data_IF_401764424067
#
_entry.id   IF_401764424067
#
_cell.length_a   1.000
_cell.length_b   1.000
_cell.length_c   1.000
_cell.angle_alpha   90.00
_cell.angle_beta   90.00
_cell.angle_gamma   90.00
#
_symmetry.space_group_name_H-M   'P 1'
#
loop_
_entity.id
_entity.type
_entity.pdbx_description
1 polymer ?
#
# COMPACT_ATOMS: atom_id res chain seq x y z
N UNK A 1 -43.39 3.26 5.40
CA UNK A 1 -42.65 3.79 3.94
C UNK A 1 -43.62 3.28 2.55
N UNK A 2 -43.83 3.61 2.18
CA UNK A 2 -44.84 3.66 1.43
C UNK A 2 -44.09 3.62 -0.12
N UNK A 3 -43.21 2.50 -0.71
CA UNK A 3 -42.50 2.36 -1.75
C UNK A 3 -43.28 1.76 -3.12
N UNK A 4 -44.70 2.20 -3.24
CA UNK A 4 -45.46 1.84 -4.44
C UNK A 4 -44.51 -0.05 -5.04
N UNK A 5 -44.30 -0.77 -4.50
CA UNK A 5 -44.07 -1.83 -5.16
C UNK A 5 -45.25 -2.93 -5.37
N UNK A 6 -45.26 -3.34 -6.28
CA UNK A 6 -46.63 -3.79 -7.12
C UNK A 6 -46.50 -5.28 -6.32
N UNK A 7 -47.75 -5.66 -5.72
CA UNK A 7 -47.92 -7.05 -5.05
C UNK A 7 -47.18 -7.94 -5.43
N UNK A 8 -47.08 -8.09 -6.92
CA UNK A 8 -46.38 -9.27 -7.55
C UNK A 8 -44.90 -9.46 -7.93
N UNK A 9 -44.14 -8.48 -7.48
CA UNK A 9 -42.63 -7.96 -7.31
C UNK A 9 -41.98 -9.46 -6.17
N UNK A 10 -41.43 -9.86 -6.88
CA UNK A 10 -40.75 -11.19 -6.59
C UNK A 10 -39.65 -10.68 -5.18
N UNK A 11 -39.55 -11.27 -4.27
CA UNK A 11 -39.06 -11.07 -3.26
C UNK A 11 -37.84 -12.00 -3.47
N UNK A 12 -35.97 -12.04 -3.58
CA UNK A 12 -35.01 -12.36 -3.25
C UNK A 12 -34.62 -12.90 -4.41
N UNK A 13 -33.46 -14.04 -3.88
CA UNK A 13 -32.89 -14.83 -5.34
C UNK A 13 -33.95 -15.80 -6.21
N UNK A 14 -33.86 -15.73 -7.15
CA UNK A 14 -34.52 -16.70 -8.50
C UNK A 14 -34.60 -18.50 -7.75
N UNK A 15 -35.67 -18.95 -7.40
CA UNK A 15 -35.50 -19.91 -6.82
C UNK A 15 -36.49 -19.76 -5.28
N UNK A 16 -36.76 -18.96 -4.70
CA UNK A 16 -37.73 -18.76 -3.34
C UNK A 16 -39.22 -18.38 -3.35
N UNK A 17 -39.50 -18.13 -4.96
CA UNK A 17 -40.84 -17.80 -5.32
C UNK A 17 -41.75 -16.93 -4.33
N UNK A 18 -41.15 -15.85 -3.80
CA UNK A 18 -41.58 -15.51 -2.21
C UNK A 18 -42.29 -13.91 -3.55
N UNK A 19 -43.51 -13.56 -3.21
CA UNK A 19 -44.04 -12.58 -3.71
C UNK A 19 -44.53 -11.69 -2.41
N UNK A 20 -44.20 -9.70 -2.50
CA UNK A 20 -44.11 -8.75 -2.24
C UNK A 20 -45.91 -8.95 -1.29
N UNK A 21 -46.84 -9.40 -1.79
CA UNK A 21 -48.21 -9.42 -0.84
C UNK A 21 -48.10 -10.16 0.63
N UNK A 22 -47.40 -11.05 -0.13
CA UNK A 22 -47.16 -12.59 1.27
C UNK A 22 -46.37 -12.03 2.53
N UNK A 23 -45.76 -10.73 2.70
CA UNK A 23 -45.31 -9.84 3.74
C UNK A 23 -45.84 -9.07 4.15
N UNK A 24 -47.38 -8.39 3.72
CA UNK A 24 -47.89 -7.45 3.75
C UNK A 24 -48.37 -7.48 5.22
N UNK A 25 -49.22 -8.82 5.86
CA UNK A 25 -49.51 -8.67 6.62
C UNK A 25 -48.22 -8.16 8.23
N UNK A 26 -47.03 -9.16 7.96
CA UNK A 26 -45.63 -9.02 9.02
C UNK A 26 -45.21 -7.12 8.73
N UNK A 27 -45.51 -6.47 7.32
CA UNK A 27 -44.79 -4.59 7.42
C UNK A 27 -45.95 -4.12 7.93
N UNK A 28 -47.16 -4.38 8.27
CA UNK A 28 -48.27 -3.52 8.81
C UNK A 28 -47.59 -3.65 10.39
N UNK A 29 -47.27 -4.86 11.05
CA UNK A 29 -46.94 -4.92 12.17
C UNK A 29 -45.63 -4.18 12.83
N UNK A 30 -45.01 -3.30 11.52
CA UNK A 30 -43.88 -2.68 12.05
C UNK A 30 -42.98 -3.14 13.02
N UNK A 31 -42.44 -4.20 12.66
CA UNK A 31 -42.00 -5.31 13.95
C UNK A 31 -40.17 -4.63 13.88
N UNK A 32 -39.72 -4.63 14.65
CA UNK A 32 -38.18 -4.52 14.30
C UNK A 32 -37.18 -5.98 14.26
N UNK A 33 -35.83 -6.16 13.84
CA UNK A 33 -35.75 -6.62 13.29
C UNK A 33 -34.41 -6.33 14.90
N UNK A 34 -33.67 -7.43 15.41
CA UNK A 34 -33.31 -7.13 16.48
C UNK A 34 -32.08 -5.73 16.30
N UNK A 35 -30.84 -5.91 17.68
CA UNK A 35 -30.29 -4.52 17.87
C UNK A 35 -29.43 -3.76 16.48
N UNK A 36 -28.77 -2.72 16.26
CA UNK A 36 -28.83 -2.26 15.31
C UNK A 36 -27.23 -2.89 14.91
N UNK A 37 -27.34 -3.22 13.42
CA UNK A 37 -25.88 -3.99 12.65
C UNK A 37 -25.34 -3.10 12.03
N UNK A 38 -23.81 -3.38 12.08
CA UNK A 38 -23.06 -2.66 10.61
C UNK A 38 -23.41 -3.00 9.69
N UNK A 39 -23.47 -2.48 8.25
CA UNK A 39 -23.38 -2.80 7.18
C UNK A 39 -21.56 -2.83 6.59
N UNK A 40 -21.04 -3.69 6.35
CA UNK A 40 -19.31 -3.85 5.87
C UNK A 40 -19.25 -4.26 4.09
N UNK A 41 -18.12 -3.65 3.59
CA UNK A 41 -17.90 -4.21 2.72
C UNK A 41 -17.39 -5.76 2.80
N UNK A 42 -17.73 -6.38 1.59
CA UNK A 42 -16.72 -7.93 1.47
C UNK A 42 -15.39 -7.28 1.11
N UNK A 43 -14.90 -8.82 0.09
CA UNK A 43 -13.74 -8.40 -0.10
C UNK A 43 -13.25 -7.18 -0.98
N UNK A 44 -14.55 -7.12 -1.63
CA UNK A 44 -14.10 -5.82 -3.03
C UNK A 44 -13.71 -4.39 -2.66
N UNK A 45 -14.56 -4.05 -1.46
CA UNK A 45 -15.38 -2.52 -0.90
C UNK A 45 -14.70 -1.94 0.33
N UNK A 46 -13.42 -2.21 0.47
CA UNK A 46 -12.72 -1.43 1.38
C UNK A 46 -11.22 -1.38 1.44
N UNK A 47 -10.91 -0.02 1.41
CA UNK A 47 -9.68 0.60 1.52
C UNK A 47 -9.10 0.29 2.68
N UNK A 48 -7.66 0.46 2.72
CA UNK A 48 -6.77 0.12 3.65
C UNK A 48 -7.09 0.99 4.52
N UNK A 49 -7.59 0.14 6.10
CA UNK A 49 -7.84 0.65 6.89
C UNK A 49 -7.13 2.25 7.93
N UNK A 50 -8.02 3.03 8.25
CA UNK A 50 -7.11 4.24 8.44
C UNK A 50 -6.33 3.90 10.09
N UNK A 51 -6.66 2.96 10.72
CA UNK A 51 -5.56 2.97 11.65
C UNK A 51 -3.97 2.26 11.53
N UNK A 52 -4.07 1.35 10.13
CA UNK A 52 -2.85 0.85 9.06
C UNK A 52 -2.46 2.22 8.40
N UNK A 53 -3.16 2.65 7.71
CA UNK A 53 -1.93 3.92 7.08
C UNK A 53 -1.65 4.76 7.67
N UNK A 54 -2.60 5.24 8.97
CA UNK A 54 -1.90 5.97 10.18
C UNK A 54 -0.73 5.48 10.48
N UNK A 55 -0.37 3.82 10.71
CA UNK A 55 0.72 3.23 11.38
C UNK A 55 1.75 3.68 10.41
N UNK A 56 1.18 3.53 8.69
CA UNK A 56 2.23 3.82 8.34
C UNK A 56 2.65 5.01 7.41
N UNK A 57 1.79 6.16 7.82
CA UNK A 57 2.29 7.39 7.99
C UNK A 57 3.00 7.81 8.72
N UNK A 58 3.05 7.22 10.35
CA UNK A 58 4.04 7.70 11.73
C UNK A 58 4.98 7.38 10.88
N UNK A 59 5.44 6.34 10.23
CA UNK A 59 6.64 5.69 10.02
C UNK A 59 7.19 5.92 8.94
N UNK A 60 6.77 6.67 7.80
CA UNK A 60 7.42 7.37 6.83
C UNK A 60 7.34 8.52 6.52
N UNK A 61 6.44 9.62 7.13
CA UNK A 61 6.73 11.20 7.60
C UNK A 61 7.69 11.39 8.67
N UNK A 62 8.51 10.76 8.94
CA UNK A 62 9.74 11.17 10.14
C UNK A 62 10.99 10.92 9.10
N UNK A 63 10.87 9.89 8.60
CA UNK A 63 11.89 9.14 7.18
C UNK A 63 11.98 10.05 6.56
N UNK A 64 10.90 10.58 5.82
CA UNK A 64 10.55 11.58 4.68
C UNK A 64 11.81 13.11 5.19
N UNK A 65 11.68 13.42 6.31
CA UNK A 65 12.20 14.48 7.36
C UNK A 65 13.64 14.23 7.37
N UNK A 66 14.32 12.66 7.96
CA UNK A 66 15.23 12.55 8.05
C UNK A 66 16.08 12.74 6.51
N UNK A 67 15.27 12.15 5.62
CA UNK A 67 16.35 11.55 4.13
C UNK A 67 16.73 13.30 3.85
N UNK A 68 15.69 14.17 3.85
CA UNK A 68 15.98 15.68 3.50
C UNK A 68 17.34 15.83 4.08
N UNK A 69 17.54 16.00 5.72
CA UNK A 69 18.91 15.99 6.04
C UNK A 69 19.89 15.09 6.58
N UNK A 70 19.64 14.04 6.31
CA UNK A 70 20.57 12.74 7.20
C UNK A 70 20.53 11.40 6.43
N UNK A 71 19.87 11.68 5.32
CA UNK A 71 19.84 10.52 3.92
C UNK A 71 20.81 9.13 4.86
N UNK A 72 22.28 9.22 5.30
CA UNK A 72 23.24 7.98 5.23
C UNK A 72 22.13 6.81 6.07
N UNK A 73 21.63 7.64 7.18
CA UNK A 73 21.18 7.08 8.65
C UNK A 73 20.11 6.08 7.95
N UNK A 74 19.50 6.33 6.98
CA UNK A 74 18.25 5.72 6.62
C UNK A 74 17.82 4.89 5.60
N UNK A 75 19.13 4.54 5.22
CA UNK A 75 18.93 3.72 3.84
C UNK A 75 18.79 2.38 3.70
N UNK A 76 19.25 1.22 4.87
CA UNK A 76 18.95 -0.15 5.29
C UNK A 76 17.13 0.13 5.19
N UNK A 77 16.49 1.00 6.27
CA UNK A 77 15.41 1.31 6.42
C UNK A 77 14.29 1.41 5.32
N UNK A 78 15.03 2.49 4.30
CA UNK A 78 14.37 2.73 2.84
C UNK A 78 14.41 1.28 2.09
N UNK A 79 15.10 0.61 1.96
CA UNK A 79 15.24 -0.85 1.17
C UNK A 79 14.30 -1.78 1.33
N UNK A 80 14.15 -1.42 3.85
CA UNK A 80 13.37 -2.70 3.66
C UNK A 80 11.79 -2.23 3.71
N UNK A 81 11.63 -1.13 3.72
CA UNK A 81 9.98 -0.19 3.42
C UNK A 81 9.62 -0.34 1.77
N UNK A 82 10.72 -0.30 1.26
CA UNK A 82 10.51 -1.34 -0.47
C UNK A 82 10.08 -1.90 -0.64
N UNK A 83 10.54 -3.26 -0.03
CA UNK A 83 10.62 -4.27 -0.10
C UNK A 83 9.61 -4.84 0.06
N UNK A 84 8.97 -3.98 1.53
CA UNK A 84 8.11 -4.70 1.94
C UNK A 84 6.19 -4.16 1.62
N UNK A 85 6.21 -3.00 0.56
CA UNK A 85 5.29 -2.19 -0.29
C UNK A 85 5.37 -2.79 -1.66
N UNK A 86 6.44 -3.64 -2.42
CA UNK A 86 6.62 -4.81 -3.39
C UNK A 86 5.37 -5.91 -2.70
N UNK A 87 6.10 -6.30 -1.39
CA UNK A 87 5.20 -7.75 -1.12
C UNK A 87 4.18 -7.62 -0.81
N UNK A 88 3.62 -6.18 -0.33
CA UNK A 88 2.02 -5.77 -0.03
C UNK A 88 1.06 -5.46 -1.70
N UNK A 89 1.75 -5.15 -2.14
CA UNK A 89 1.14 -4.67 -3.46
C UNK A 89 1.64 -6.19 -4.31
N UNK A 90 2.11 -6.92 -4.38
CA UNK A 90 1.98 -8.19 -5.15
C UNK A 90 1.23 -9.18 -3.90
N UNK A 91 0.80 -9.31 -2.88
CA UNK A 91 -0.50 -9.95 -2.42
C UNK A 91 -1.87 -9.45 -2.99
N UNK A 92 -1.77 -8.02 -2.65
CA UNK A 92 -2.91 -7.40 -2.94
C UNK A 92 -3.38 -7.74 -4.57
N UNK A 93 -2.86 -7.79 -5.27
CA UNK A 93 -2.34 -8.33 -7.06
C UNK A 93 -3.31 -9.47 -6.93
N UNK A 94 -2.33 -10.55 -6.28
CA UNK A 94 -2.51 -12.05 -6.19
C UNK A 94 -3.69 -12.46 -5.52
N UNK A 95 -4.56 -11.78 -4.73
CA UNK A 95 -5.51 -11.76 -3.80
C UNK A 95 -6.69 -11.30 -4.39
N UNK A 96 -6.81 -10.19 -4.70
CA UNK A 96 -7.52 -10.12 -5.80
C UNK A 96 -7.90 -9.90 -7.29
N UNK A 97 -6.58 -10.74 -7.81
CA UNK A 97 -6.31 -10.82 -9.00
C UNK A 97 -6.79 -9.21 -9.91
N UNK A 98 -6.13 -8.26 -9.03
CA UNK A 98 -6.51 -7.24 -9.76
C UNK A 98 -8.31 -6.61 -10.46
N UNK A 99 -8.86 -7.35 -10.11
CA UNK A 99 -10.37 -7.17 -10.56
C UNK A 99 -10.41 -5.66 -10.23
N UNK A 100 -11.57 -5.05 -11.43
CA UNK A 100 -11.94 -3.35 -11.28
C UNK A 100 -12.84 -3.17 -9.73
N UNK A 101 -13.81 -3.98 -9.88
CA UNK A 101 -14.53 -4.29 -8.30
C UNK A 101 -13.63 -4.27 -6.86
N UNK A 102 -12.60 -4.84 -7.41
CA UNK A 102 -11.94 -4.66 -6.15
C UNK A 102 -10.46 -3.93 -5.58
N UNK A 103 -10.81 -2.98 -6.27
CA UNK A 103 -9.28 -1.37 -6.85
C UNK A 103 -9.08 -1.07 -5.20
N UNK A 104 -9.80 -0.56 -4.49
CA UNK A 104 -9.74 -0.02 -2.90
C UNK A 104 -8.44 -0.90 -2.27
N UNK A 105 -8.61 -2.30 -2.46
CA UNK A 105 -8.03 -3.21 -1.34
C UNK A 105 -6.39 -2.98 -2.87
N UNK A 106 -5.98 -3.05 -3.78
CA UNK A 106 -5.05 -3.27 -4.53
C UNK A 106 -4.64 -1.72 -4.71
N UNK A 107 -4.88 -0.55 -5.12
CA UNK A 107 -4.66 0.40 -5.44
C UNK A 107 -3.43 0.81 -5.17
N UNK A 108 -1.88 0.85 -5.93
CA UNK A 108 -0.91 0.84 -5.60
C UNK A 108 -0.61 2.02 -5.58
N UNK A 109 -0.84 3.12 -5.05
CA UNK A 109 -0.98 4.52 -4.72
C UNK A 109 0.24 5.16 -3.79
N UNK A 110 0.58 4.19 -2.90
CA UNK A 110 1.53 4.27 -1.57
C UNK A 110 2.62 3.98 -1.75
N UNK A 111 2.66 3.57 -2.84
CA UNK A 111 4.33 3.03 -3.80
C UNK A 111 4.89 4.34 -3.81
N UNK A 112 4.56 5.22 -4.54
CA UNK A 112 5.50 6.39 -5.30
C UNK A 112 6.18 7.01 -3.86
N UNK A 113 5.98 6.40 -2.66
CA UNK A 113 7.26 7.32 -1.49
C UNK A 113 8.02 6.22 -1.59
N UNK A 114 8.48 5.47 -1.85
CA UNK A 114 8.87 3.89 -1.66
C UNK A 114 10.48 4.54 -3.24
N UNK A 115 8.95 4.25 -4.06
CA UNK A 115 10.37 4.83 -5.44
C UNK A 115 11.05 6.17 -5.53
N UNK A 116 10.78 7.24 -4.77
CA UNK A 116 11.36 8.21 -4.38
C UNK A 116 13.23 7.81 -3.38
N UNK A 117 12.69 7.10 -2.52
CA UNK A 117 13.61 6.52 -1.49
C UNK A 117 14.30 5.47 -1.97
N UNK A 118 14.30 4.02 -3.05
CA UNK A 118 14.96 3.67 -3.54
C UNK A 118 16.07 4.49 -5.07
N UNK A 119 15.49 5.13 -5.36
CA UNK A 119 16.01 6.24 -6.55
C UNK A 119 16.97 7.17 -5.77
N UNK A 120 16.73 7.75 -4.65
CA UNK A 120 17.58 8.32 -3.89
C UNK A 120 18.82 7.57 -3.52
N UNK A 121 18.86 6.49 -2.89
CA UNK A 121 19.72 5.69 -2.61
C UNK A 121 20.51 5.65 -3.61
N UNK A 122 20.11 4.72 -5.08
CA UNK A 122 20.87 4.54 -5.90
C UNK A 122 21.76 5.85 -6.29
N UNK A 123 21.61 6.80 -6.34
CA UNK A 123 21.90 8.62 -7.28
C UNK A 123 22.80 8.78 -5.91
N UNK A 124 22.85 8.69 -4.86
CA UNK A 124 23.71 9.21 -3.95
C UNK A 124 24.69 8.70 -3.75
N UNK A 125 24.74 7.59 -3.47
CA UNK A 125 25.44 6.28 -3.39
C UNK A 125 27.00 6.57 -4.58
N UNK A 126 25.76 6.43 -5.81
CA UNK A 126 27.36 6.52 -7.00
C UNK A 126 27.50 8.42 -7.00
N UNK A 127 27.02 9.28 -6.58
CA UNK A 127 27.79 10.36 -6.51
C UNK A 127 28.84 10.26 -5.85
N UNK A 128 28.96 9.65 -4.42
CA UNK A 128 29.63 9.76 -3.22
C UNK A 128 30.89 9.42 -4.38
N UNK A 129 30.65 8.27 -4.97
CA UNK A 129 31.50 7.70 -5.62
C UNK A 129 31.76 8.82 -7.10
N UNK A 130 31.66 9.51 -7.68
CA UNK A 130 31.33 9.73 -8.93
C UNK A 130 32.40 11.19 -8.51
N UNK A 131 32.18 11.55 -7.61
CA UNK A 131 33.14 12.68 -6.93
C UNK A 131 34.83 12.52 -6.61
N UNK A 132 34.99 11.59 -6.53
CA UNK A 132 36.10 10.85 -6.45
C UNK A 132 36.82 10.73 -7.99
N UNK A 133 36.43 10.14 -8.73
CA UNK A 133 36.53 9.26 -10.43
C UNK A 133 35.89 10.64 -11.50
N UNK A 134 35.12 11.19 -11.32
CA UNK A 134 34.21 11.10 -12.38
C UNK A 134 33.22 10.72 -12.74
N UNK A 135 32.10 10.62 -13.83
CA UNK A 135 30.84 10.41 -13.94
C UNK A 135 31.27 8.83 -13.93
N UNK A 136 30.19 8.01 -13.25
CA UNK A 136 30.04 6.37 -13.07
C UNK A 136 29.17 6.13 -12.96
N UNK A 137 28.74 5.36 -13.97
CA UNK A 137 27.45 5.03 -14.81
C UNK A 137 26.72 3.79 -13.63
N UNK A 138 25.75 3.53 -13.69
CA UNK A 138 25.06 2.34 -12.78
C UNK A 138 25.81 1.15 -12.41
N UNK A 139 25.93 0.77 -14.25
CA UNK A 139 26.32 -0.66 -13.99
C UNK A 139 27.68 -0.67 -13.67
N UNK A 140 28.62 0.20 -13.59
CA UNK A 140 29.52 -0.24 -12.58
C UNK A 140 29.29 -1.06 -11.23
N UNK A 141 28.33 -0.73 -10.57
CA UNK A 141 28.10 -1.18 -8.99
C UNK A 141 28.03 -2.52 -9.90
N UNK A 142 27.25 -3.10 -10.66
CA UNK A 142 27.29 -4.70 -11.27
C UNK A 142 28.45 -5.17 -11.40
N UNK A 143 29.26 -4.34 -11.83
CA UNK A 143 30.54 -4.69 -12.39
C UNK A 143 31.42 -5.21 -11.14
N UNK A 144 31.44 -4.46 -10.00
CA UNK A 144 32.34 -4.59 -9.02
C UNK A 144 31.77 -5.74 -7.94
N UNK A 145 30.09 -6.01 -8.02
CA UNK A 145 29.67 -7.34 -7.57
C UNK A 145 30.33 -8.32 -8.37
N UNK A 146 30.21 -8.63 -9.68
CA UNK A 146 30.32 -9.66 -10.48
C UNK A 146 31.59 -9.89 -10.66
N UNK A 147 32.51 -8.83 -10.93
CA UNK A 147 34.36 -8.95 -10.50
C UNK A 147 34.92 -9.45 -9.11
N UNK A 148 34.15 -9.32 -8.26
CA UNK A 148 34.42 -10.43 -7.24
C UNK A 148 34.48 -11.82 -7.45
N UNK A 149 34.22 -12.27 -8.68
CA UNK A 149 34.18 -13.65 -8.97
C UNK A 149 35.54 -14.27 -10.09
N UNK A 150 36.06 -12.95 -10.64
CA UNK A 150 37.62 -12.83 -10.93
C UNK A 150 38.37 -13.05 -9.71
N UNK A 151 39.06 -14.31 -9.91
CA UNK A 151 40.06 -14.56 -8.55
C UNK A 151 41.69 -13.66 -9.17
N UNK A 152 41.52 -12.69 -8.01
CA UNK A 152 43.19 -11.67 -8.19
C UNK A 152 43.98 -12.68 -8.00
N UNK A 153 44.84 -12.39 -9.21
CA UNK A 153 45.88 -13.20 -8.90
C UNK A 153 46.90 -13.41 -7.97
N UNK A 154 47.18 -14.50 -7.44
CA UNK A 154 48.39 -14.08 -5.91
C UNK A 154 49.10 -13.32 -6.15
N UNK A 155 49.07 -12.35 -4.83
CA UNK A 155 50.08 -11.42 -4.59
C UNK A 155 51.23 -11.83 -4.62
N UNK A 156 52.44 -11.24 -5.68
CA UNK A 156 53.95 -11.73 -5.63
C UNK A 156 53.83 -11.85 -3.91
N UNK A 157 55.06 -12.91 -4.36
CA UNK A 157 55.41 -13.03 -2.87
C UNK A 157 56.34 -11.84 -2.21
N UNK A 158 55.65 -11.11 -0.99
CA UNK A 158 56.25 -9.60 -0.50
C UNK A 158 58.24 -10.02 -0.17
N UNK A 159 58.89 -9.62 -0.94
CA UNK A 159 59.97 -9.55 -0.73
C UNK A 159 60.73 -9.20 -0.12
N UNK A 160 62.14 -9.99 1.06
CA UNK A 160 62.06 -9.92 2.33
C UNK A 160 62.77 -8.46 2.52
N UNK A 161 62.26 -7.69 3.02
CA UNK A 161 62.93 -6.48 3.74
C UNK A 161 64.49 -7.28 4.60
N UNK A 162 65.18 -6.16 4.04
CA UNK A 162 66.47 -6.73 4.94
C UNK A 162 66.86 -6.07 5.80
N UNK A 163 66.62 -6.51 6.88
CA UNK A 163 66.37 -6.33 8.48
C UNK A 163 68.08 -5.55 8.82
N UNK A 164 68.27 -4.50 8.98
CA UNK A 164 69.39 -3.80 9.66
C UNK A 164 69.47 -4.00 10.90
N UNK A 165 70.68 -4.55 11.65
CA UNK A 165 70.76 -4.88 13.09
C UNK A 165 71.23 -3.79 13.47
N UNK A 166 70.95 -3.54 15.01
CA UNK A 166 71.31 -2.74 15.84
C UNK A 166 71.42 -1.24 15.96
N UNK A 167 71.36 -0.77 17.15
CA UNK A 167 71.63 0.36 17.96
C UNK A 167 70.81 0.49 19.39
N UNK A 168 71.50 -0.01 20.59
CA UNK A 168 70.98 0.06 22.06
C UNK A 168 70.23 0.79 22.64
N UNK A 169 69.75 0.55 23.50
CA UNK A 169 68.69 1.26 24.49
C UNK A 169 69.24 2.32 25.29
N UNK A 170 69.01 3.23 25.50
CA UNK A 170 69.13 4.52 26.48
C UNK A 170 67.74 4.72 26.97
N UNK A 171 67.53 3.70 28.41
CA UNK A 171 66.21 4.22 29.14
C UNK A 171 66.65 5.48 29.94
N UNK A 172 64.88 6.02 29.78
CA UNK A 172 65.01 7.33 30.28
C UNK A 172 63.00 7.74 30.22
N UNK A 173 63.00 7.27 31.92
CA UNK A 173 61.77 7.10 31.99
C UNK A 173 61.24 8.66 32.50
N UNK A 174 60.21 9.31 31.98
CA UNK A 174 59.75 10.99 32.50
C UNK A 174 59.48 11.57 31.44
N UNK A 175 58.51 11.40 30.56
CA UNK A 175 57.49 12.42 30.53
C UNK A 175 55.78 12.03 29.90
N UNK A 176 54.93 11.92 30.58
CA UNK A 176 53.43 11.49 29.94
C UNK A 176 53.17 13.02 29.48
N UNK A 177 53.38 13.31 28.17
CA UNK A 177 53.00 14.26 27.42
C UNK A 177 51.96 13.75 26.84
N UNK A 178 51.05 14.47 26.68
CA UNK A 178 49.59 13.98 25.88
C UNK A 178 49.87 14.09 24.83
N UNK A 179 50.51 13.08 23.56
CA UNK A 179 50.02 13.11 22.91
C UNK A 179 48.78 13.39 21.71
N UNK A 180 48.83 14.47 21.66
CA UNK A 180 47.79 14.83 20.77
C UNK A 180 48.61 14.57 19.23
N UNK A 181 47.90 13.08 19.25
CA UNK A 181 48.23 12.78 17.93
C UNK A 181 46.99 13.62 16.49
N UNK A 182 48.12 14.86 16.68
CA UNK A 182 47.97 15.50 15.50
C UNK A 182 48.04 14.13 14.13
N UNK A 183 46.97 13.84 13.79
CA UNK A 183 46.65 13.34 12.40
C UNK A 183 47.14 14.18 11.70
N UNK A 184 48.54 14.47 11.28
CA UNK A 184 48.68 14.90 9.85
C UNK A 184 47.89 14.80 9.10
N UNK A 185 47.80 15.32 7.86
CA UNK A 185 46.59 14.69 6.56
C UNK A 185 47.87 13.75 6.29
N UNK A 186 47.93 12.68 6.54
CA UNK A 186 48.85 11.32 5.87
C UNK A 186 47.71 11.60 4.25
N UNK A 187 48.24 11.46 3.14
CA UNK A 187 48.13 11.87 1.76
C UNK A 187 47.77 10.29 1.83
N UNK A 188 46.38 9.83 2.03
CA UNK A 188 45.56 8.68 1.45
C UNK A 188 45.35 9.05 0.24
N UNK A 189 46.15 9.51 -0.69
CA UNK A 189 45.82 8.97 -2.09
C UNK A 189 45.13 7.45 -2.92
N UNK A 190 44.42 7.10 -1.05
CA UNK A 190 43.32 5.93 -1.39
C UNK A 190 41.93 6.34 -2.25
N UNK A 191 41.71 6.35 -3.22
CA UNK A 191 40.84 6.36 -4.31
C UNK A 191 39.88 5.89 -3.88
N UNK A 192 39.18 6.62 -3.29
CA UNK A 192 37.69 5.88 -2.55
C UNK A 192 37.22 4.66 -3.52
N UNK A 193 37.42 3.69 -2.67
CA UNK A 193 36.66 2.60 -4.00
C UNK A 193 35.78 2.20 -3.26
N UNK A 194 34.66 1.83 -4.09
CA UNK A 194 33.03 1.45 -4.02
C UNK A 194 33.06 0.48 -3.00
N UNK A 195 32.79 -0.29 -1.66
CA UNK A 195 33.13 -1.44 -1.25
C UNK A 195 31.21 -2.06 -1.21
N UNK A 196 31.80 -2.99 -2.03
CA UNK A 196 31.12 -3.86 -2.20
C UNK A 196 30.00 -4.20 -1.31
N UNK A 197 29.65 -3.79 -0.09
CA UNK A 197 27.98 -3.48 0.63
C UNK A 197 27.49 -2.00 0.01
N UNK A 198 28.10 -0.96 -0.59
CA UNK A 198 27.57 -0.20 -1.10
C UNK A 198 27.22 -0.20 -2.41
N UNK A 199 27.79 -1.45 -3.43
CA UNK A 199 27.77 -1.49 -4.58
C UNK A 199 26.55 -2.32 -4.58
N UNK A 200 26.48 -3.67 -3.68
CA UNK A 200 25.17 -4.19 -3.10
C UNK A 200 23.97 -3.64 -3.15
N UNK A 201 23.88 -2.36 -2.18
CA UNK A 201 22.97 -1.44 -1.84
C UNK A 201 22.35 -1.25 -2.67
N UNK A 202 23.28 -0.18 -4.24
CA UNK A 202 22.86 0.27 -5.17
C UNK A 202 22.22 -0.42 -6.65
N UNK A 203 22.95 -1.78 -6.49
CA UNK A 203 22.28 -2.54 -7.36
C UNK A 203 20.79 -3.37 -6.84
N UNK A 204 20.62 -3.11 -5.65
CA UNK A 204 19.35 -3.49 -4.77
C UNK A 204 18.32 -2.82 -4.97
N UNK A 205 18.86 -1.29 -4.79
CA UNK A 205 18.07 -0.38 -5.33
C UNK A 205 17.49 -0.03 -6.42
N UNK A 206 18.04 -0.42 -7.30
CA UNK A 206 17.78 -0.50 -8.88
C UNK A 206 16.80 -1.02 -9.03
N UNK A 207 16.79 -2.70 -8.61
CA UNK A 207 15.79 -3.69 -8.54
C UNK A 207 14.86 -3.61 -8.21
N UNK A 208 14.70 -2.93 -6.71
CA UNK A 208 13.80 -2.45 -5.74
C UNK A 208 12.93 -1.34 -6.38
N UNK A 209 13.78 -0.52 -7.53
CA UNK A 209 13.02 0.82 -8.14
C UNK A 209 12.29 0.18 -9.69
N UNK A 210 12.30 -0.54 -9.90
CA UNK A 210 12.33 -1.62 -11.55
C UNK A 210 10.96 -2.11 -10.83
N UNK A 211 11.02 -2.63 -9.97
CA UNK A 211 9.74 -3.48 -9.08
C UNK A 211 8.55 -3.17 -8.69
N UNK A 212 8.91 -1.85 -7.85
CA UNK A 212 7.84 -0.46 -7.75
C UNK A 212 7.27 -0.14 -8.93
N UNK A 213 7.85 0.46 -9.75
CA UNK A 213 7.82 1.13 -10.96
C UNK A 213 6.58 -0.02 -12.23
N UNK A 214 7.08 -1.48 -12.14
CA UNK A 214 6.16 -2.20 -13.11
C UNK A 214 4.85 -2.77 -11.99
N UNK A 215 5.33 -2.61 -10.70
CA UNK A 215 3.44 -2.61 -9.91
C UNK A 215 2.84 -1.26 -10.68
N UNK A 216 3.54 0.00 -10.20
CA UNK A 216 2.74 0.81 -10.36
C UNK A 216 2.02 0.86 -11.80
N UNK A 217 3.09 0.46 -13.07
CA UNK A 217 2.13 0.79 -14.36
C UNK A 217 1.27 -1.08 -14.45
N UNK A 218 1.35 -1.86 -13.81
CA UNK A 218 0.63 -3.16 -13.84
C UNK A 218 -1.09 -2.49 -13.08
N UNK A 219 -0.91 -1.76 -12.18
CA UNK A 219 -2.06 -1.24 -11.64
C UNK A 219 -2.54 -0.10 -12.48
N UNK A 220 -1.88 0.66 -13.05
CA UNK A 220 -2.21 1.48 -13.76
C UNK A 220 -2.97 0.32 -15.53
N UNK A 221 -2.73 0.03 -15.93
CA UNK A 221 -3.10 -0.87 -16.59
C UNK A 221 -4.40 -1.58 -16.43
N UNK A 222 -4.25 -2.04 -15.41
CA UNK A 222 -5.38 -2.49 -14.40
C UNK A 222 -6.99 -1.81 -14.64
N UNK A 223 -6.21 -0.43 -14.07
CA UNK A 223 -7.40 0.71 -13.33
C UNK A 223 -8.01 0.68 -15.00
N UNK A 224 -6.94 1.29 -16.34
CA UNK A 224 -7.91 1.91 -17.53
C UNK A 224 -8.44 0.46 -17.74
N UNK A 225 -8.41 -0.69 -17.49
CA UNK A 225 -9.23 -1.78 -18.25
C UNK A 225 -10.64 -2.05 -17.32
N UNK A 226 -10.14 -1.65 -16.03
CA UNK A 226 -11.57 -1.49 -15.21
C UNK A 226 -12.59 -0.39 -15.00
N UNK A 227 -11.89 1.06 -16.26
CA UNK A 227 -12.89 1.63 -15.92
C UNK A 227 -13.74 1.65 -17.36
N UNK A 228 -13.51 0.93 -18.34
CA UNK A 228 -13.92 0.39 -19.72
C UNK A 228 -15.57 -0.27 -19.17
N UNK A 229 -15.32 -0.80 -18.18
CA UNK A 229 -16.39 -1.71 -17.37
C UNK A 229 -17.31 -1.00 -16.35
N UNK A 230 -17.14 0.46 -15.66
CA UNK A 230 -17.34 1.38 -14.87
C UNK A 230 -18.84 1.03 -14.63
N UNK A 231 -19.15 0.68 -15.56
CA UNK A 231 -20.90 0.99 -15.43
C UNK A 231 -21.96 0.09 -15.54
N UNK A 232 -20.94 -1.47 -15.63
CA UNK A 232 -21.54 -3.05 -14.43
C UNK A 232 -20.66 -3.28 -13.51
N UNK A 233 -20.26 -2.25 -12.82
CA UNK A 233 -19.66 -2.42 -11.43
C UNK A 233 -20.90 -2.29 -10.29
N UNK A 234 -20.33 -3.47 -9.38
CA UNK A 234 -20.75 -4.03 -8.79
C UNK A 234 -20.24 -4.23 -7.23
N UNK A 235 -20.71 -4.04 -6.08
CA UNK A 235 -19.78 -4.31 -4.73
C UNK A 235 -20.37 -4.98 -3.68
N UNK A 236 -20.24 -6.05 -3.34
CA UNK A 236 -20.66 -6.91 -2.38
C UNK A 236 -20.93 -5.79 -0.99
N UNK A 237 -21.21 -5.73 -0.37
CA UNK A 237 -21.88 -5.69 1.31
C UNK A 237 -22.94 -6.35 2.12
N UNK A 238 -22.20 -6.85 3.13
CA UNK A 238 -22.37 -7.97 4.05
C UNK A 238 -22.81 -7.00 5.54
N UNK A 239 -23.78 -8.12 6.16
CA UNK A 239 -24.43 -7.78 7.62
C UNK A 239 -25.15 -8.38 8.20
N UNK A 240 -24.60 -8.76 9.37
CA UNK A 240 -25.25 -9.83 10.41
C UNK A 240 -26.60 -9.50 10.07
N UNK A 241 -27.52 -8.73 9.73
CA UNK A 241 -28.79 -8.48 10.10
C UNK A 241 -29.69 -9.55 8.80
N UNK A 242 -28.38 -9.59 7.65
CA UNK A 242 -28.89 -10.04 6.63
C UNK A 242 -28.46 -11.58 6.75
N UNK A 243 -28.17 -12.15 7.93
CA UNK A 243 -28.29 -13.98 7.84
C UNK A 243 -29.20 -14.39 7.99
N UNK A 244 -29.31 -15.85 8.12
CA UNK A 244 -30.41 -16.81 8.01
C UNK A 244 -31.76 -15.87 8.22
N UNK A 245 -32.59 -16.61 6.51
CA UNK A 245 -33.32 -16.70 6.40
C UNK A 245 -34.18 -15.64 5.56
N UNK A 246 -33.20 -14.38 5.63
CA UNK A 246 -33.29 -13.04 4.75
C UNK A 246 -33.11 -13.64 3.53
N UNK A 247 -34.02 -12.90 2.84
CA UNK A 247 -34.26 -13.09 1.49
C UNK A 247 -34.27 -12.02 0.32
N UNK A 248 -34.18 -10.92 1.26
CA UNK A 248 -34.14 -9.43 0.25
C UNK A 248 -34.41 -8.35 1.25
N UNK A 249 -33.61 -7.23 0.94
CA UNK A 249 -33.44 -6.10 2.19
C UNK A 249 -33.99 -4.17 0.70
N UNK A 250 -35.46 -4.25 1.83
CA UNK A 250 -35.68 -3.00 0.94
C UNK A 250 -35.08 -1.71 1.29
N UNK A 251 -34.12 -1.18 0.49
CA UNK A 251 -33.92 -0.10 1.74
C UNK A 251 -34.99 1.68 1.52
N UNK A 252 -34.20 2.43 2.50
CA UNK A 252 -35.02 3.55 2.50
C UNK A 252 -35.55 4.45 1.13
N UNK A 253 -34.60 4.37 0.01
CA UNK A 253 -34.64 5.00 -1.49
C UNK A 253 -35.79 3.68 -2.02
N UNK A 254 -36.35 2.65 -1.53
CA UNK A 254 -37.22 1.68 -2.51
C UNK A 254 -36.85 1.00 -3.41
N UNK A 255 -35.75 0.49 -3.51
CA UNK A 255 -34.80 -0.46 -4.07
C UNK A 255 -34.72 -1.49 -3.29
N UNK A 256 -35.28 -2.87 -3.85
CA UNK A 256 -35.23 -4.37 -3.36
C UNK A 256 -33.72 -4.77 -3.79
N UNK A 257 -33.46 -5.16 -2.54
CA UNK A 257 -31.75 -6.14 -3.16
C UNK A 257 -32.08 -7.65 -2.63
N UNK A 258 -31.70 -8.30 -3.40
CA UNK A 258 -31.45 -9.48 -2.93
C UNK A 258 -30.85 -9.96 -2.47
N UNK A 259 -30.78 -10.87 -1.45
CA UNK A 259 -29.64 -11.49 -0.03
C UNK A 259 -29.23 -12.37 -0.70
N UNK A 260 -27.86 -12.70 -0.57
CA UNK A 260 -26.87 -13.63 -1.26
C UNK A 260 -26.54 -14.05 0.18
N UNK A 261 -26.35 -15.51 0.44
CA UNK A 261 -25.81 -15.92 1.60
C UNK A 261 -24.12 -16.13 1.43
N UNK A 262 -23.62 -15.58 2.16
CA UNK A 262 -21.93 -15.87 1.75
C UNK A 262 -21.68 -16.85 2.83
N UNK A 263 -22.27 -18.36 1.74
CA UNK A 263 -21.76 -19.70 2.34
C UNK A 263 -20.51 -19.85 3.66
N UNK A 264 -19.49 -19.61 3.02
CA UNK A 264 -18.40 -19.40 3.66
C UNK A 264 -18.40 -18.78 5.28
N UNK A 265 -19.27 -17.15 5.68
CA UNK A 265 -19.12 -16.85 6.55
C UNK A 265 -20.38 -16.61 7.42
N UNK A 266 -21.36 -17.37 7.45
CA UNK A 266 -22.18 -16.80 8.03
C UNK A 266 -23.04 -15.27 8.05
N UNK A 267 -22.91 -14.74 7.17
CA UNK A 267 -22.88 -13.69 6.75
C UNK A 267 -23.87 -13.59 5.77
N UNK A 268 -25.29 -12.52 5.78
CA UNK A 268 -25.83 -12.70 4.02
C UNK A 268 -25.25 -10.67 3.81
N UNK A 269 -25.30 -11.24 2.52
CA UNK A 269 -24.55 -10.17 1.68
C UNK A 269 -25.84 -9.15 0.35
N UNK A 270 -25.44 -8.00 0.61
CA UNK A 270 -26.26 -7.49 -0.79
C UNK A 270 -25.57 -6.53 -1.75
N UNK A 271 -25.90 -6.43 -3.38
CA UNK A 271 -24.69 -6.05 -3.38
C UNK A 271 -26.03 -4.45 -4.50
N UNK A 272 -24.51 -3.84 -4.29
CA UNK A 272 -24.81 -2.29 -4.43
C UNK A 272 -24.02 -1.89 -5.64
N UNK A 273 -24.19 -0.69 -6.21
CA UNK A 273 -23.87 -0.35 -7.92
C UNK A 273 -22.18 -0.13 -7.17
N UNK A 274 -21.27 -0.23 -7.83
CA UNK A 274 -19.67 -0.21 -7.63
C UNK A 274 -19.72 1.31 -8.04
N UNK A 275 -20.27 2.25 -8.14
CA UNK A 275 -20.20 4.33 -8.31
C UNK A 275 -18.59 4.44 -7.19
N UNK A 276 -18.43 3.81 -6.58
CA UNK A 276 -17.13 4.39 -5.38
C UNK A 276 -15.98 3.33 -6.10
N UNK A 277 -16.26 2.45 -6.66
CA UNK A 277 -15.25 1.61 -7.39
C UNK A 277 -14.46 2.31 -8.79
N UNK A 278 -15.48 2.97 -9.46
CA UNK A 278 -15.32 3.83 -10.60
C UNK A 278 -14.69 4.74 -10.76
N UNK A 279 -15.10 5.55 -9.56
CA UNK A 279 -14.37 6.89 -8.60
C UNK A 279 -13.29 6.29 -8.01
N UNK A 280 -12.60 5.44 -7.84
CA UNK A 280 -11.30 4.86 -7.31
C UNK A 280 -10.60 4.25 -8.31
N UNK A 281 -10.97 4.16 -9.58
CA UNK A 281 -9.95 3.55 -10.45
C UNK A 281 -9.93 5.25 -11.05
N UNK A 282 -10.65 5.67 -11.66
CA UNK A 282 -10.33 7.02 -12.02
C UNK A 282 -9.51 7.59 -11.33
N UNK A 283 -9.89 7.97 -10.21
CA UNK A 283 -8.40 8.28 -9.10
C UNK A 283 -7.35 7.25 -9.19
N UNK A 284 -7.25 6.22 -9.28
CA UNK A 284 -6.09 5.64 -9.65
C UNK A 284 -5.27 5.54 -10.96
N UNK A 285 -5.79 5.80 -11.66
CA UNK A 285 -5.49 6.43 -13.39
C UNK A 285 -4.92 7.63 -13.08
N UNK A 286 -5.03 8.63 -12.87
CA UNK A 286 -4.71 9.73 -12.31
C UNK A 286 -3.52 10.23 -11.59
N UNK A 287 -3.83 9.59 -10.36
CA UNK A 287 -3.04 9.46 -9.48
C UNK A 287 -1.60 8.80 -10.31
N UNK A 288 -1.51 7.38 -10.49
CA UNK A 288 -0.89 6.91 -11.40
C UNK A 288 0.26 7.79 -12.38
N UNK A 289 -0.28 7.97 -13.55
CA UNK A 289 -0.05 9.15 -14.38
C UNK A 289 0.85 10.10 -13.70
N UNK A 290 0.15 10.30 -12.44
CA UNK A 290 0.94 11.58 -11.92
C UNK A 290 1.99 11.40 -11.19
N UNK A 291 1.85 10.31 -10.28
CA UNK A 291 3.25 9.98 -10.14
C UNK A 291 4.27 9.37 -10.75
N UNK A 292 4.32 8.80 -12.25
CA UNK A 292 5.25 8.21 -13.19
C UNK A 292 5.91 9.45 -13.60
N UNK A 293 5.03 10.61 -14.16
CA UNK A 293 5.59 11.59 -14.29
C UNK A 293 6.51 12.51 -13.30
N UNK A 294 6.01 12.65 -11.96
CA UNK A 294 6.91 13.12 -10.88
C UNK A 294 7.92 12.23 -10.56
N UNK A 295 7.64 10.89 -10.97
CA UNK A 295 9.46 10.21 -10.41
C UNK A 295 10.34 10.21 -11.82
N UNK A 296 9.88 10.51 -13.07
CA UNK A 296 10.63 10.92 -14.27
C UNK A 296 11.23 12.17 -13.95
N UNK A 297 10.54 13.27 -13.56
CA UNK A 297 10.96 14.62 -12.90
C UNK A 297 12.07 14.54 -12.14
N UNK A 298 11.75 13.97 -10.66
CA UNK A 298 13.03 13.64 -9.98
C UNK A 298 13.85 13.12 -10.43
N UNK A 299 13.95 11.60 -11.13
CA UNK A 299 14.83 11.34 -12.01
C UNK A 299 16.10 12.55 -12.67
N UNK A 300 15.48 13.46 -13.26
CA UNK A 300 15.70 14.38 -13.96
C UNK A 300 16.49 15.44 -13.09
N UNK A 301 16.04 15.91 -12.11
CA UNK A 301 16.73 16.52 -11.07
C UNK A 301 18.07 15.44 -10.68
N UNK A 302 17.99 14.52 -10.28
CA UNK A 302 18.97 13.76 -9.53
C UNK A 302 20.06 13.30 -10.36
N UNK A 303 19.48 13.50 -12.15
CA UNK A 303 20.66 13.19 -13.15
C UNK A 303 21.55 14.72 -13.34
N UNK A 304 20.62 15.39 -13.12
CA UNK A 304 21.50 16.76 -13.84
C UNK A 304 21.55 17.90 -13.48
N UNK A 305 21.00 18.27 -11.62
CA UNK A 305 21.32 18.94 -11.01
C UNK A 305 22.54 18.36 -10.07
N UNK A 306 23.92 19.49 -9.87
CA UNK A 306 24.92 19.33 -9.31
C UNK A 306 24.82 19.57 -8.04
N UNK A 307 25.71 18.31 -6.90
CA UNK A 307 25.70 18.10 -6.27
C UNK A 307 25.89 19.30 -4.64
N UNK A 308 26.46 20.95 -5.15
CA UNK A 308 26.82 21.82 -4.63
C UNK A 308 25.70 22.75 -5.13
N UNK A 309 24.43 22.67 -5.71
CA UNK A 309 23.34 23.80 -5.78
C UNK A 309 22.51 23.15 -5.12
N UNK A 310 22.14 24.55 -4.20
CA UNK A 310 21.07 24.94 -2.65
C UNK A 310 20.71 25.91 -3.57
N UNK A 311 19.32 25.55 -3.18
CA UNK A 311 18.36 26.54 -3.42
C UNK A 311 17.55 26.75 -1.65
N UNK A 312 17.80 28.23 -1.46
CA UNK A 312 17.38 28.44 0.21
C UNK A 312 17.70 28.02 0.78
N UNK A 313 19.47 27.16 0.96
CA UNK A 313 19.79 26.54 1.52
C UNK A 313 19.71 24.64 2.01
N UNK A 314 18.35 24.81 1.08
CA UNK A 314 18.63 23.38 1.18
C UNK A 314 19.28 22.33 -0.46
N UNK A 315 19.43 21.14 -0.39
CA UNK A 315 20.03 20.95 -0.89
C UNK A 315 19.19 20.44 -2.70
N UNK A 316 19.11 20.61 -3.49
CA UNK A 316 18.15 20.34 -4.31
C UNK A 316 18.53 18.88 -5.47
N UNK A 317 19.19 18.46 -5.25
CA UNK A 317 20.04 16.95 -5.74
C UNK A 317 18.82 15.81 -4.71
N UNK A 318 17.46 16.07 -4.59
CA UNK A 318 16.75 15.09 -3.79
C UNK A 318 15.31 14.75 -4.59
N UNK A 319 14.74 13.50 -4.47
CA UNK A 319 13.37 13.67 -5.09
C UNK A 319 12.23 14.24 -4.44
N UNK A 320 12.39 15.33 -4.41
CA UNK A 320 11.54 16.03 -3.51
C UNK A 320 9.64 15.98 -4.21
N UNK A 321 9.50 15.55 -5.48
CA UNK A 321 8.17 15.63 -5.66
C UNK A 321 7.80 14.27 -5.02
N UNK A 322 8.43 13.00 -5.04
CA UNK A 322 7.63 12.02 -4.79
C UNK A 322 7.50 11.28 -3.49
N UNK A 323 8.51 12.04 -2.72
CA UNK A 323 8.39 12.20 -1.21
C UNK A 323 7.32 13.21 -0.87
N UNK A 324 7.19 14.67 -0.83
CA UNK A 324 5.98 14.86 -0.68
C UNK A 324 4.54 14.48 -0.87
N UNK A 325 4.85 14.44 -2.42
CA UNK A 325 3.55 13.64 -3.10
C UNK A 325 2.89 12.03 -2.12
N UNK A 326 4.04 11.54 -2.16
CA UNK A 326 4.32 10.00 -1.11
C UNK A 326 3.10 10.00 0.11
N UNK A 327 3.93 11.36 1.06
CA UNK A 327 2.76 11.74 2.16
C UNK A 327 1.64 12.32 2.41
N UNK A 328 1.39 13.12 1.18
CA UNK A 328 0.03 13.44 0.83
C UNK A 328 -0.51 12.25 0.85
N UNK A 329 -0.57 11.91 -0.30
CA UNK A 329 -1.05 10.04 -0.54
C UNK A 329 -1.55 9.48 0.56
N UNK A 330 -0.28 9.33 1.55
CA UNK A 330 -0.60 8.69 2.77
C UNK A 330 -2.10 9.39 3.88
N UNK A 331 -1.83 10.76 3.88
CA UNK A 331 -2.31 11.64 4.48
C UNK A 331 -4.27 11.56 3.84
N UNK A 332 -4.00 11.94 2.82
CA UNK A 332 -5.70 11.49 2.05
C UNK A 332 -6.31 10.08 2.34
N UNK A 333 -5.44 8.56 2.41
CA UNK A 333 -5.52 7.43 2.93
C UNK A 333 -6.20 7.87 4.50
N UNK A 334 -4.97 7.98 5.32
CA UNK A 334 -5.94 8.30 6.58
C UNK A 334 -7.04 9.06 6.37
N UNK A 335 -7.57 10.15 6.05
CA UNK A 335 -8.24 10.88 6.18
C UNK A 335 -9.65 10.36 5.66
N UNK A 336 -9.28 9.76 4.20
CA UNK A 336 -10.76 9.34 3.31
C UNK A 336 -11.24 8.10 4.26
N UNK A 337 -9.86 6.90 4.69
CA UNK A 337 -10.38 5.93 5.65
C UNK A 337 -11.33 5.76 6.54
N UNK A 338 -11.11 7.10 7.61
CA UNK A 338 -11.55 7.85 8.43
C UNK A 338 -13.14 7.94 8.11
N UNK A 339 -13.40 8.53 6.73
CA UNK A 339 -14.86 9.25 6.20
C UNK A 339 -15.48 7.94 6.13
N UNK A 340 -14.69 6.81 5.47
CA UNK A 340 -15.35 5.84 4.59
C UNK A 340 -16.12 4.83 6.24
N UNK A 341 -15.56 4.70 7.01
CA UNK A 341 -15.49 3.86 8.16
C UNK A 341 -16.94 4.67 8.96
N UNK A 342 -16.80 6.12 8.64
CA UNK A 342 -17.82 6.80 9.21
C UNK A 342 -19.21 6.79 8.48
N UNK A 343 -19.36 6.42 6.98
CA UNK A 343 -20.86 6.94 6.44
C UNK A 343 -20.78 5.38 6.02
N UNK A 344 -22.04 5.30 5.44
CA UNK A 344 -22.64 3.99 4.74
C UNK A 344 -22.36 4.53 3.45
N UNK A 345 -22.24 3.53 2.41
CA UNK A 345 -22.05 3.29 0.85
C UNK A 345 -23.16 4.24 0.24
N UNK A 346 -22.64 4.81 -0.85
CA UNK A 346 -23.59 5.80 -1.28
C UNK A 346 -25.05 4.98 -1.87
N UNK A 347 -26.15 6.08 -1.18
CA UNK A 347 -27.47 5.15 -1.97
C UNK A 347 -28.01 4.38 -0.60
N UNK A 348 -27.69 3.84 0.05
CA UNK A 348 -27.75 3.15 1.33
C UNK A 348 -28.41 4.03 2.86
N UNK A 349 -29.34 4.65 3.25
CA UNK A 349 -29.91 5.12 4.57
C UNK A 349 -30.02 4.03 5.51
N UNK A 350 -29.90 4.24 6.34
CA UNK A 350 -29.62 3.97 7.82
C UNK A 350 -31.39 2.93 8.56
N UNK A 351 -32.05 2.83 7.86
CA UNK A 351 -33.29 2.18 7.88
C UNK A 351 -33.49 1.22 6.60
N UNK A 352 -33.62 0.13 6.87
CA UNK A 352 -34.31 -0.90 5.54
C UNK A 352 -35.30 -1.70 6.32
N UNK A 353 -35.95 -2.43 5.06
CA UNK A 353 -36.77 -3.73 5.36
C UNK A 353 -36.32 -4.95 5.15
N UNK A 354 -36.04 -5.57 5.68
CA UNK A 354 -35.30 -7.43 5.52
C UNK A 354 -36.65 -8.25 5.69
N UNK A 355 -36.87 -8.89 4.60
CA UNK A 355 -37.42 -9.43 4.34
C UNK A 355 -37.05 -11.28 4.65
N UNK A 356 -37.67 -11.72 5.30
CA UNK A 356 -37.27 -12.94 5.92
C UNK A 356 -38.59 -14.15 5.55
N UNK A 357 -37.47 -15.34 4.88
CA UNK A 357 -38.72 -16.79 4.99
C UNK A 357 -38.14 -17.63 5.47
N UNK A 358 -38.20 -18.22 6.58
CA UNK A 358 -38.15 -19.58 7.06
C UNK A 358 -38.62 -20.83 6.17
N UNK A 359 -38.01 -21.47 5.61
CA UNK A 359 -38.44 -22.85 4.48
C UNK A 359 -38.61 -23.80 5.44
N UNK A 360 -39.00 -24.16 7.09
CA UNK A 360 -39.20 -25.02 7.87
C UNK A 360 -41.08 -24.78 8.28
N UNK A 361 -40.96 -23.51 8.43
CA UNK A 361 -42.13 -23.02 8.55
C UNK A 361 -43.43 -22.11 7.81
N UNK A 362 -42.54 -22.04 6.80
CA UNK A 362 -43.34 -21.28 5.63
C UNK A 362 -43.55 -19.92 6.19
N UNK A 363 -42.96 -19.11 6.98
CA UNK A 363 -43.56 -18.18 7.67
C UNK A 363 -42.52 -16.88 6.85
N UNK A 364 -43.54 -16.07 6.24
CA UNK A 364 -42.80 -14.94 5.64
C UNK A 364 -43.13 -13.59 6.60
N UNK A 365 -42.16 -13.20 7.15
CA UNK A 365 -41.70 -11.87 7.79
C UNK A 365 -41.26 -10.94 7.33
N UNK A 366 -41.58 -9.25 7.80
CA UNK A 366 -40.60 -8.24 7.30
C UNK A 366 -40.05 -7.98 8.56
N UNK A 367 -39.03 -7.46 9.23
CA UNK A 367 -38.41 -6.51 9.96
C UNK A 367 -38.05 -5.63 9.49
N UNK A 368 -38.09 -4.04 10.54
CA UNK A 368 -37.55 -3.17 10.07
C UNK A 368 -36.24 -2.98 10.90
N UNK A 369 -34.97 -3.14 10.13
CA UNK A 369 -33.90 -2.85 10.28
C UNK A 369 -32.91 -1.80 10.72
N UNK A 370 -32.31 -1.09 11.55
CA UNK A 370 -30.86 0.11 11.80
C UNK A 370 -29.86 -0.84 11.28
N UNK A 371 -29.13 -0.13 10.07
CA UNK A 371 -27.76 -0.40 9.80
C UNK A 371 -27.11 1.13 9.93
N UNK A 372 -26.04 0.65 10.84
CA UNK A 372 -24.76 1.30 11.07
C UNK A 372 -23.61 1.22 10.05
N UNK A 373 -22.55 2.08 9.99
CA UNK A 373 -20.97 2.63 8.95
C UNK A 373 -20.53 1.25 9.62
N UNK A 374 -19.32 0.76 8.46
CA UNK A 374 -18.70 -0.51 9.55
C UNK A 374 -18.15 -0.63 10.33
N UNK A 375 -17.67 0.82 10.37
CA UNK A 375 -16.33 1.50 11.67
C UNK A 375 -14.87 0.83 11.58
N UNK A 376 -14.59 1.23 12.55
CA UNK A 376 -13.25 0.72 12.44
C UNK A 376 -13.37 -0.93 12.24
N UNK A 377 -13.64 -1.63 12.72
CA UNK A 377 -14.12 -3.26 13.07
C UNK A 377 -14.38 -3.71 11.68
N UNK A 378 -15.58 -3.13 11.14
CA UNK A 378 -15.94 -3.24 9.52
C UNK A 378 -14.96 -3.10 8.36
N UNK A 379 -14.45 -2.08 8.87
CA UNK A 379 -13.41 -1.40 7.96
C UNK A 379 -12.18 -2.62 8.02
N UNK A 380 -11.58 -2.34 9.00
CA UNK A 380 -10.50 -3.46 9.11
C UNK A 380 -10.90 -5.51 8.63
N UNK A 381 -11.79 -5.97 9.02
CA UNK A 381 -12.27 -7.35 8.34
C UNK A 381 -13.05 -6.99 7.13
N UNK A 382 -13.09 -6.03 6.47
CA UNK A 382 -13.48 -6.04 4.65
C UNK A 382 -12.09 -5.66 3.83
N UNK A 383 -11.28 -5.11 4.60
CA UNK A 383 -9.98 -5.03 3.81
C UNK A 383 -8.99 -5.94 3.96
N UNK A 384 -8.89 -6.69 5.39
CA UNK A 384 -8.04 -8.11 5.03
C UNK A 384 -9.02 -9.18 4.77
N UNK A 385 -10.19 -9.36 4.43
CA UNK A 385 -10.44 -10.26 3.50
C UNK A 385 -10.15 -10.73 2.22
N UNK A 386 -9.98 -9.41 1.91
CA UNK A 386 -9.77 -8.77 0.42
C UNK A 386 -8.12 -9.24 0.28
N UNK A 387 -7.53 -8.91 1.12
CA UNK A 387 -6.24 -8.46 1.14
C UNK A 387 -5.56 -10.14 1.10
N UNK A 388 -6.14 -10.71 1.93
CA UNK A 388 -5.73 -12.42 2.30
C UNK A 388 -6.25 -13.33 1.82
N UNK A 389 -7.61 -13.23 0.69
CA UNK A 389 -8.09 -14.46 -0.18
C UNK A 389 -7.96 -15.00 -1.00
N UNK A 390 -6.36 -14.97 -1.25
CA UNK A 390 -5.60 -16.02 -1.75
C UNK A 390 -5.43 -17.09 -0.53
N UNK A 391 -4.94 -16.71 0.89
CA UNK A 391 -4.68 -17.73 1.86
C UNK A 391 -5.40 -18.92 2.32
N UNK A 392 -6.24 -19.22 1.64
CA UNK A 392 -7.36 -20.04 1.29
C UNK A 392 -7.66 -20.76 2.81
N UNK A 393 -7.24 -21.92 3.11
CA UNK A 393 -7.46 -22.46 4.70
C UNK A 393 -6.71 -21.96 5.53
N UNK A 394 -5.82 -21.11 5.40
CA UNK A 394 -4.98 -20.55 6.51
C UNK A 394 -5.65 -19.04 7.14
N UNK A 395 -6.64 -18.76 6.26
CA UNK A 395 -7.02 -17.44 6.51
C UNK A 395 -8.90 -18.05 6.53
N UNK A 396 -9.58 -18.12 7.60
CA UNK A 396 -11.05 -18.34 7.13
C UNK A 396 -12.07 -17.08 7.49
N UNK A 397 -11.27 -15.71 7.28
CA UNK A 397 -11.87 -14.45 8.12
C UNK A 397 -12.91 -14.35 9.12
#
# INVERSE_FOLDING_TARGET
>A
MNCGIHDNTTIGPTGYDAQYWQFSTSMAKNATCSERTYLRPDTAGSIIPWPYALVWLLIHFPLVLIRATRWQKVQVLSLVLAATSIGWSVEAYLSTQRRPDEVLVWAPLTVILDVGAVMQLAFLIMEDFAEHKGFVPPWYAFSILMGGLRKQPPKPPRSPSLRSPTEPKVANINHIELAVVTNGPAADTGVAQLSKGKAFIVVLSILLFFGLASLQIIGLVSAINGLAVKDTLESTWCSPMFESFAIGVLDGNCRLHSVSSSASRGIGCIKLSGAQQAGWLAGTVGVLIASLVLELADMLVLTLVTSKSKWRGVKMRRPWCTMFCGVAILVFYVIYGLLEASRLPSGMPEVVWVFRKEPSLGIETVCRGIITPAGVRGSIMGWTDGFLSNWGRTYFG
#
